data_IF_532225489239
#
_entry.id   IF_532225489239
#
_cell.length_a   1.000
_cell.length_b   1.000
_cell.length_c   1.000
_cell.angle_alpha   90.00
_cell.angle_beta   90.00
_cell.angle_gamma   90.00
#
_symmetry.space_group_name_H-M   'P 1'
#
loop_
_entity.id
_entity.type
_entity.pdbx_description
1 polymer ?
#
# COMPACT_ATOMS: atom_id res chain seq x y z
N UNK A 1 -12.26 -12.36 9.43
CA UNK A 1 -11.57 -13.53 8.67
C UNK A 1 -11.17 -14.66 9.96
N UNK A 2 -12.13 -15.58 9.08
CA UNK A 2 -12.42 -16.94 9.53
C UNK A 2 -11.08 -17.99 9.50
N UNK A 3 -10.26 -18.14 10.58
CA UNK A 3 -9.40 -19.35 10.54
C UNK A 3 -10.26 -20.24 10.64
N UNK A 4 -10.40 -20.53 9.53
CA UNK A 4 -10.87 -21.86 8.72
C UNK A 4 -10.28 -22.83 9.49
N UNK A 5 -10.36 -24.16 10.29
CA UNK A 5 -9.74 -24.81 10.88
C UNK A 5 -9.58 -25.74 9.93
N UNK A 6 -8.08 -25.36 9.68
CA UNK A 6 -7.04 -26.03 8.24
C UNK A 6 -6.52 -27.77 8.57
N UNK A 7 -7.29 -28.10 9.96
CA UNK A 7 -7.57 -29.65 10.53
C UNK A 7 -8.55 -30.70 9.67
N UNK A 8 -9.31 -29.67 9.57
CA UNK A 8 -10.91 -30.38 9.16
C UNK A 8 -11.19 -30.46 7.53
N UNK A 9 -10.11 -30.47 6.78
CA UNK A 9 -10.61 -29.57 5.45
C UNK A 9 -9.86 -31.34 4.86
N UNK A 10 -10.45 -32.21 3.89
CA UNK A 10 -10.39 -32.96 3.50
C UNK A 10 -8.43 -32.78 2.24
N UNK A 11 -7.84 -33.01 2.52
CA UNK A 11 -6.35 -33.08 2.09
C UNK A 11 -6.31 -32.47 0.74
N UNK A 12 -6.94 -33.20 -0.14
CA UNK A 12 -7.12 -32.34 -1.59
C UNK A 12 -6.92 -30.45 -1.46
N UNK A 13 -8.08 -29.97 -0.62
CA UNK A 13 -8.39 -28.63 -0.58
C UNK A 13 -7.43 -27.82 0.18
N UNK A 14 -6.57 -28.61 0.96
CA UNK A 14 -5.51 -28.26 1.48
C UNK A 14 -4.69 -27.55 0.37
N UNK A 15 -4.44 -28.41 -0.14
CA UNK A 15 -3.22 -28.46 -1.57
C UNK A 15 -3.46 -27.21 -2.39
N UNK A 16 -5.11 -27.59 -2.81
CA UNK A 16 -5.54 -26.78 -3.57
C UNK A 16 -5.54 -25.29 -3.76
N UNK A 17 -5.71 -24.76 -2.14
CA UNK A 17 -5.77 -23.21 -1.10
C UNK A 17 -4.03 -23.24 -1.71
N UNK A 18 -3.39 -23.94 -0.72
CA UNK A 18 -1.74 -23.87 -0.78
C UNK A 18 -1.23 -23.58 -2.37
N UNK A 19 -1.97 -24.36 -3.55
CA UNK A 19 -1.46 -24.04 -4.55
C UNK A 19 -2.14 -22.55 -5.31
N UNK A 20 -3.36 -22.32 -5.08
CA UNK A 20 -3.48 -21.23 -5.73
C UNK A 20 -3.07 -19.72 -4.72
N UNK A 21 -2.66 -20.03 -3.55
CA UNK A 21 -2.02 -18.75 -2.86
C UNK A 21 -0.65 -18.95 -3.36
N UNK A 22 0.20 -19.81 -3.96
CA UNK A 22 1.63 -19.90 -4.32
C UNK A 22 1.83 -19.42 -5.66
N UNK A 23 0.43 -19.71 -6.48
CA UNK A 23 0.46 -18.64 -7.59
C UNK A 23 0.06 -17.61 -7.61
N UNK A 24 -0.83 -17.46 -6.93
CA UNK A 24 -0.86 -15.83 -6.73
C UNK A 24 -0.09 -14.93 -6.01
N UNK A 25 0.61 -15.43 -4.88
CA UNK A 25 2.39 -14.68 -4.79
C UNK A 25 3.36 -14.97 -5.84
N UNK A 26 3.33 -15.96 -6.08
CA UNK A 26 4.37 -15.81 -7.50
C UNK A 26 4.11 -15.29 -8.80
N UNK A 27 3.03 -14.72 -8.81
CA UNK A 27 2.48 -13.64 -10.15
C UNK A 27 2.55 -12.19 -9.46
N UNK A 28 2.57 -11.69 -7.92
CA UNK A 28 2.67 -10.89 -7.50
C UNK A 28 3.97 -10.50 -7.27
N UNK A 29 5.20 -11.24 -7.46
CA UNK A 29 6.60 -11.35 -6.97
C UNK A 29 7.21 -11.02 -8.81
N UNK A 30 6.06 -11.86 -8.96
CA UNK A 30 7.02 -11.59 -10.59
C UNK A 30 6.59 -9.75 -11.22
N UNK A 31 5.48 -10.01 -10.59
CA UNK A 31 5.37 -8.41 -10.90
C UNK A 31 5.95 -7.05 -10.49
N UNK A 32 6.43 -7.76 -8.93
CA UNK A 32 6.84 -6.28 -8.49
C UNK A 32 8.63 -6.45 -8.85
N UNK A 33 9.33 -7.73 -9.69
CA UNK A 33 10.33 -7.17 -10.23
C UNK A 33 9.96 -6.97 -11.31
N UNK A 34 9.07 -7.15 -12.15
CA UNK A 34 9.01 -6.78 -13.17
C UNK A 34 9.12 -4.74 -13.23
N UNK A 35 7.95 -4.44 -12.32
CA UNK A 35 8.56 -2.75 -11.76
C UNK A 35 9.33 -2.41 -11.33
N UNK A 36 10.23 -3.03 -10.64
CA UNK A 36 10.91 -2.81 -10.56
C UNK A 36 12.51 -2.57 -11.24
N UNK A 37 12.48 -3.35 -12.25
CA UNK A 37 13.28 -3.55 -13.70
C UNK A 37 12.73 -2.69 -14.29
N UNK A 38 11.48 -2.00 -14.53
CA UNK A 38 11.12 -1.10 -15.48
C UNK A 38 11.22 -0.09 -15.01
N UNK A 39 11.58 0.66 -13.37
CA UNK A 39 11.71 1.44 -12.82
C UNK A 39 13.59 1.91 -12.86
N UNK A 40 14.47 0.91 -12.79
CA UNK A 40 15.71 0.80 -13.50
C UNK A 40 16.01 1.36 -14.95
N UNK A 41 14.98 0.70 -15.63
CA UNK A 41 14.99 1.24 -17.09
C UNK A 41 14.50 3.10 -17.35
N UNK A 42 13.81 3.46 -16.77
CA UNK A 42 13.23 4.55 -16.93
C UNK A 42 14.46 5.80 -15.88
N UNK A 43 14.82 4.86 -15.35
CA UNK A 43 15.89 6.23 -14.54
C UNK A 43 17.24 5.73 -15.09
N UNK A 44 17.70 5.00 -16.19
CA UNK A 44 19.04 4.78 -16.88
C UNK A 44 18.55 5.69 -18.03
N UNK A 45 17.22 5.65 -18.66
CA UNK A 45 17.05 6.91 -19.73
C UNK A 45 16.64 7.93 -19.46
N UNK A 46 16.25 8.26 -18.30
CA UNK A 46 16.15 9.36 -17.93
C UNK A 46 17.63 9.90 -17.57
N UNK A 47 18.71 9.33 -16.89
CA UNK A 47 20.22 9.71 -16.72
C UNK A 47 20.93 10.10 -17.87
N UNK A 48 20.39 8.95 -19.03
CA UNK A 48 21.12 8.94 -20.30
C UNK A 48 20.76 10.59 -21.05
N UNK A 49 19.45 10.39 -20.78
CA UNK A 49 18.88 11.69 -21.74
C UNK A 49 19.18 13.09 -21.32
N UNK A 50 19.00 13.77 -19.61
CA UNK A 50 19.18 14.87 -19.20
C UNK A 50 21.03 14.75 -18.44
N UNK A 51 21.97 15.06 -19.61
CA UNK A 51 23.34 15.00 -18.88
C UNK A 51 23.53 16.54 -17.87
N UNK A 52 22.73 17.17 -17.15
CA UNK A 52 22.23 18.04 -16.26
C UNK A 52 22.28 18.09 -15.19
N UNK A 53 23.16 18.31 -14.13
CA UNK A 53 23.32 18.26 -12.59
C UNK A 53 22.03 18.80 -12.01
N UNK A 54 21.28 18.26 -11.39
CA UNK A 54 20.90 18.20 -9.47
C UNK A 54 19.87 17.46 -9.49
N UNK A 55 20.07 16.18 -9.98
CA UNK A 55 18.65 15.33 -9.50
C UNK A 55 19.34 14.58 -8.00
N UNK A 56 18.71 15.26 -6.75
CA UNK A 56 18.94 15.13 -5.40
C UNK A 56 17.84 13.40 -5.10
N UNK A 57 17.20 13.39 -6.31
CA UNK A 57 16.16 12.12 -5.85
C UNK A 57 17.01 10.99 -6.56
N UNK A 58 17.82 10.98 -7.40
CA UNK A 58 18.90 9.86 -7.77
C UNK A 58 19.66 9.05 -6.58
N UNK A 59 19.74 10.16 -5.38
CA UNK A 59 20.73 9.67 -4.72
C UNK A 59 19.91 9.40 -3.19
N UNK A 60 18.65 9.69 -3.46
CA UNK A 60 17.57 8.88 -2.66
C UNK A 60 17.24 7.31 -2.60
N UNK A 61 17.34 7.03 -4.30
CA UNK A 61 16.85 6.21 -4.60
C UNK A 61 18.28 4.93 -4.67
N UNK A 62 19.78 5.76 -4.48
CA UNK A 62 20.40 4.88 -4.18
C UNK A 62 20.51 4.02 -3.03
N UNK A 63 20.02 4.07 -2.27
CA UNK A 63 19.36 2.56 -1.00
C UNK A 63 18.64 1.70 -1.70
N UNK A 64 17.66 1.93 -2.63
CA UNK A 64 16.81 1.30 -2.83
C UNK A 64 17.59 0.16 -3.89
N UNK A 65 18.03 0.89 -4.91
CA UNK A 65 19.40 0.06 -5.33
C UNK A 65 19.83 -0.78 -4.79
N UNK A 66 20.88 0.19 -3.80
CA UNK A 66 21.64 -0.99 -2.79
C UNK A 66 20.86 -2.05 -2.08
N UNK A 67 19.63 -2.04 -2.05
CA UNK A 67 18.91 -3.14 -1.54
C UNK A 67 18.20 -3.92 -2.61
N UNK A 68 18.22 -3.51 -4.16
CA UNK A 68 18.14 -4.50 -5.20
C UNK A 68 19.40 -5.47 -5.64
N UNK A 69 20.79 -4.95 -5.45
CA UNK A 69 21.69 -5.25 -6.52
C UNK A 69 22.05 -6.51 -5.69
N UNK A 70 22.31 -6.83 -4.25
CA UNK A 70 23.12 -8.04 -4.04
C UNK A 70 22.44 -8.17 -2.75
N UNK A 71 22.82 -9.34 -2.66
CA UNK A 71 23.11 -10.61 -1.25
C UNK A 71 22.46 -10.39 0.47
N UNK A 72 20.99 -9.45 0.28
CA UNK A 72 20.02 -9.48 1.24
C UNK A 72 18.79 -10.71 1.05
N UNK A 73 18.66 -12.13 0.60
CA UNK A 73 18.43 -13.04 0.19
C UNK A 73 16.72 -13.03 1.85
N UNK A 74 17.60 -12.09 2.91
CA UNK A 74 16.37 -12.09 3.90
C UNK A 74 15.71 -10.93 4.17
N UNK A 75 16.36 -9.68 3.14
CA UNK A 75 15.20 -8.92 3.29
C UNK A 75 14.18 -9.36 1.74
N UNK A 76 14.38 -9.98 0.75
CA UNK A 76 13.23 -10.44 0.30
C UNK A 76 12.09 -11.23 0.74
N UNK A 77 12.45 -11.99 1.65
CA UNK A 77 11.59 -12.66 2.58
C UNK A 77 10.65 -11.85 3.42
N UNK A 78 11.49 -10.58 3.92
CA UNK A 78 10.48 -10.20 4.80
C UNK A 78 9.58 -9.34 4.03
N UNK A 79 10.26 -9.13 2.90
CA UNK A 79 9.28 -8.01 2.30
C UNK A 79 7.80 -8.85 1.60
N UNK A 80 8.22 -10.35 1.19
CA UNK A 80 7.21 -11.26 0.76
C UNK A 80 6.41 -11.56 1.88
N UNK A 81 6.68 -11.30 3.36
CA UNK A 81 5.74 -11.61 4.62
C UNK A 81 5.31 -10.54 4.54
N UNK A 82 5.65 -9.20 4.66
CA UNK A 82 4.97 -8.11 4.59
C UNK A 82 3.95 -7.62 3.52
N UNK A 83 3.85 -8.54 2.40
CA UNK A 83 3.04 -8.33 0.99
C UNK A 83 1.97 -9.24 1.17
N UNK A 84 2.23 -10.62 2.17
CA UNK A 84 1.35 -11.59 2.06
C UNK A 84 0.04 -11.25 3.17
N UNK A 85 0.88 -10.42 4.38
CA UNK A 85 -0.38 -9.88 5.12
C UNK A 85 -0.98 -8.70 4.69
N UNK A 86 -0.77 -8.31 4.24
CA UNK A 86 -1.58 -6.73 3.06
C UNK A 86 -2.45 -7.22 2.73
N UNK A 87 -3.03 -7.88 2.05
CA UNK A 87 -4.48 -8.23 1.65
C UNK A 87 -5.68 -8.17 2.20
N UNK A 88 -5.28 -9.06 3.28
CA UNK A 88 -6.47 -8.91 4.24
C UNK A 88 -6.50 -7.31 5.17
N UNK A 89 -5.19 -7.44 5.45
CA UNK A 89 -5.48 -5.52 6.14
C UNK A 89 -6.11 -4.78 4.79
N UNK A 90 -5.49 -4.86 3.91
CA UNK A 90 -6.30 -3.77 3.23
C UNK A 90 -8.03 -4.20 2.90
N UNK A 91 -8.94 -5.27 2.81
CA UNK A 91 -9.51 -5.29 3.11
C UNK A 91 -10.82 -4.61 4.11
N UNK A 92 -9.71 -4.93 5.48
CA UNK A 92 -10.45 -4.08 6.44
C UNK A 92 -9.90 -2.30 6.66
N UNK A 93 -8.80 -2.49 6.13
CA UNK A 93 -8.37 -0.78 5.92
C UNK A 93 -9.76 -0.44 4.72
N UNK A 94 -10.15 -0.48 3.81
CA UNK A 94 -11.35 -0.17 2.66
C UNK A 94 -12.77 -0.06 3.36
N UNK A 95 -13.32 -0.97 4.63
CA UNK A 95 -14.38 -1.26 5.18
C UNK A 95 -13.91 0.20 6.22
N UNK A 96 -12.71 0.61 6.66
CA UNK A 96 -12.40 1.58 7.76
C UNK A 96 -12.91 3.26 7.05
N UNK A 97 -12.16 3.15 5.69
CA UNK A 97 -12.48 3.90 4.38
C UNK A 97 -13.67 4.33 4.16
N UNK A 98 -14.51 3.27 3.94
CA UNK A 98 -15.84 3.81 3.97
C UNK A 98 -16.46 4.23 4.96
N UNK A 99 -16.34 3.81 6.45
CA UNK A 99 -16.68 4.52 7.47
C UNK A 99 -16.82 6.00 7.61
N UNK A 100 -15.10 6.18 7.64
CA UNK A 100 -14.93 7.89 7.52
C UNK A 100 -15.17 8.87 6.16
N UNK A 101 -15.92 8.14 4.97
CA UNK A 101 -16.06 9.05 4.40
C UNK A 101 -17.94 9.33 4.51
N UNK A 102 -18.53 8.56 5.34
CA UNK A 102 -20.07 8.52 5.69
C UNK A 102 -19.76 9.86 6.88
N UNK A 103 -18.84 9.45 7.74
CA UNK A 103 -18.74 10.30 8.73
C UNK A 103 -18.13 11.63 8.48
N UNK A 104 -17.31 11.87 7.04
CA UNK A 104 -16.84 13.02 6.78
C UNK A 104 -18.34 14.15 6.18
N UNK A 105 -19.05 13.02 5.53
CA UNK A 105 -20.02 13.71 4.52
C UNK A 105 -21.50 14.18 5.86
N UNK A 106 -21.62 13.34 6.57
CA UNK A 106 -22.49 13.67 7.96
C UNK A 106 -21.66 14.92 8.66
N UNK A 107 -20.27 14.89 8.88
CA UNK A 107 -19.94 16.35 9.62
C UNK A 107 -19.75 17.36 8.52
N UNK A 108 -19.71 17.17 7.25
CA UNK A 108 -20.05 18.72 6.49
C UNK A 108 -21.22 18.80 6.21
N UNK A 109 -22.63 18.08 6.51
CA UNK A 109 -24.00 18.35 6.42
C UNK A 109 -24.26 19.35 7.83
N UNK A 110 -23.81 18.28 8.64
CA UNK A 110 -24.11 18.99 10.03
C UNK A 110 -23.48 20.77 10.77
N UNK A 111 -22.33 20.65 9.78
CA UNK A 111 -21.55 22.01 10.38
C UNK A 111 -21.20 22.72 8.93
N UNK A 112 -21.85 22.36 7.71
CA UNK A 112 -22.05 23.72 6.52
C UNK A 112 -22.08 24.56 6.74
N UNK A 113 -23.01 25.36 8.56
CA UNK A 113 -23.34 26.53 8.32
C UNK A 113 -22.61 27.36 9.54
N UNK A 114 -22.23 27.03 9.64
CA UNK A 114 -21.34 27.35 11.07
C UNK A 114 -19.50 28.42 10.53
N UNK A 115 -19.81 29.94 10.61
CA UNK A 115 -18.92 30.40 10.08
C UNK A 115 -17.48 30.38 10.70
N UNK A 116 -17.69 29.74 11.76
CA UNK A 116 -16.12 29.88 12.74
C UNK A 116 -15.49 28.27 12.83
N UNK A 117 -15.74 27.55 11.84
CA UNK A 117 -15.07 26.37 11.43
C UNK A 117 -14.55 26.54 10.05
N UNK A 118 -13.10 26.79 9.15
CA UNK A 118 -13.05 26.30 7.96
C UNK A 118 -12.72 25.17 7.36
N UNK A 119 -12.55 23.92 8.63
CA UNK A 119 -12.28 22.79 8.76
C UNK A 119 -13.78 21.59 8.13
N UNK A 120 -14.62 22.58 7.92
CA UNK A 120 -15.93 21.90 6.82
C UNK A 120 -17.08 22.70 6.01
N UNK A 121 -15.82 23.18 5.34
CA UNK A 121 -16.62 24.23 4.12
C UNK A 121 -16.62 23.62 2.89
N UNK A 122 -15.57 22.40 3.18
CA UNK A 122 -15.48 21.63 1.62
C UNK A 122 -15.67 20.19 1.93
N UNK A 123 -15.92 19.21 0.81
CA UNK A 123 -16.05 17.98 1.49
C UNK A 123 -14.58 17.05 1.80
N UNK A 124 -12.84 17.88 0.98
CA UNK A 124 -12.20 17.48 1.20
C UNK A 124 -11.50 18.04 2.80
N UNK A 125 -12.46 18.79 2.83
CA UNK A 125 -11.19 19.21 4.46
C UNK A 125 -11.93 18.60 5.24
N UNK A 126 -13.13 18.49 5.32
CA UNK A 126 -13.90 17.29 6.04
C UNK A 126 -13.49 16.14 6.15
N UNK A 127 -12.79 15.58 5.39
CA UNK A 127 -12.08 13.99 4.74
C UNK A 127 -11.03 14.19 5.52
N UNK A 128 -10.17 15.29 5.70
CA UNK A 128 -8.68 14.93 5.68
C UNK A 128 -8.60 15.57 7.46
N UNK A 129 -9.95 16.37 7.82
CA UNK A 129 -10.10 16.32 9.38
C UNK A 129 -10.56 14.96 10.20
N UNK A 130 -11.40 14.32 9.93
CA UNK A 130 -12.20 13.31 10.27
C UNK A 130 -10.77 11.78 10.24
N UNK A 131 -9.74 11.99 8.99
CA UNK A 131 -8.72 11.11 8.66
C UNK A 131 -7.67 11.66 9.53
N UNK A 132 -7.66 13.19 10.43
CA UNK A 132 -6.24 13.49 11.05
C UNK A 132 -7.14 12.60 12.57
N UNK A 133 -7.82 13.54 12.80
CA UNK A 133 -8.47 13.07 13.78
C UNK A 133 -8.51 11.39 14.31
N UNK A 134 -9.02 10.66 13.40
CA UNK A 134 -8.80 9.11 13.17
C UNK A 134 -7.34 8.28 13.45
N UNK A 135 -6.28 9.32 13.26
CA UNK A 135 -4.99 8.86 13.10
C UNK A 135 -4.59 9.56 14.69
N UNK A 136 -4.80 10.01 15.36
CA UNK A 136 -5.01 10.59 16.45
C UNK A 136 -3.68 11.69 16.38
N UNK A 137 -4.00 12.60 15.59
CA UNK A 137 -2.61 13.42 15.42
C UNK A 137 -3.12 14.81 15.46
N UNK A 138 -2.21 15.62 16.78
CA UNK A 138 -2.38 16.73 17.17
C UNK A 138 -1.93 17.61 16.41
#
# INVERSE_FOLDING_TARGET
MKMVNLSALPLQKQIICMINDKSKILFLVCYVKGITLGIMFVEAVTVLVRQSSHFRVTRALRPIFLVDTCHCGGVRRFIRQIFQSLPPILDMLGLLMFFISIYALLGYYLFSGEPRTEHFTTLHDSFVSMFVLLTTAK
#
